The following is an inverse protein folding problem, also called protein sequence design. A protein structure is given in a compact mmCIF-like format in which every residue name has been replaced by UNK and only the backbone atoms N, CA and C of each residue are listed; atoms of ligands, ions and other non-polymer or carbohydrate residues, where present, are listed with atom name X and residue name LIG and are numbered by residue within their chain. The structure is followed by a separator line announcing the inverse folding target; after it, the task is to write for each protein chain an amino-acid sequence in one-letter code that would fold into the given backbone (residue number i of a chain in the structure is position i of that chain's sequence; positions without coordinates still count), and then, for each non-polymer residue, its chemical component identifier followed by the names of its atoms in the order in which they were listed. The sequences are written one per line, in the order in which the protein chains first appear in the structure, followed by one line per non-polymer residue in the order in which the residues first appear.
data_IF_786309508355
#
_entry.id   IF_786309508355
#
_cell.length_a   1.000
_cell.length_b   1.000
_cell.length_c   1.000
_cell.angle_alpha   90.00
_cell.angle_beta   90.00
_cell.angle_gamma   90.00
#
_symmetry.space_group_name_H-M   'P 1'
#
loop_
_entity.id
_entity.type
_entity.pdbx_description
1 polymer ?
#
# COMPACT_ATOMS: atom_id res chain seq x y z
N UNK A 1 -2.84 4.15 -2.83
CA UNK A 1 -2.28 3.39 -1.51
C UNK A 1 -2.03 2.25 -1.40
N UNK A 2 -1.51 1.23 -0.92
CA UNK A 2 -0.90 -0.09 -0.86
C UNK A 2 -0.49 -0.68 0.34
N UNK A 3 -1.48 -1.82 1.26
CA UNK A 3 -0.52 -2.28 2.51
C UNK A 3 -1.54 -3.50 2.53
N UNK A 4 -1.10 -4.32 3.08
CA UNK A 4 -1.63 -5.49 4.09
C UNK A 4 -2.34 -5.24 5.22
N UNK A 5 -3.12 -6.28 5.59
CA UNK A 5 -4.32 -6.10 6.17
C UNK A 5 -3.73 -5.98 7.81
N UNK A 6 -2.82 -5.76 8.27
CA UNK A 6 -2.65 -5.07 9.52
C UNK A 6 -2.59 -3.55 9.47
N UNK A 7 -3.38 -3.42 10.55
CA UNK A 7 -3.69 -1.85 10.98
C UNK A 7 -4.62 -1.23 9.33
N UNK A 8 -5.02 -2.12 8.64
CA UNK A 8 -5.86 -1.43 7.72
C UNK A 8 -7.05 -0.50 8.20
N UNK A 9 -8.12 -1.24 8.99
CA UNK A 9 -8.58 -0.62 9.88
C UNK A 9 -8.88 0.49 10.17
N UNK A 10 -7.39 1.18 10.73
CA UNK A 10 -6.93 2.40 11.71
C UNK A 10 -6.82 3.18 10.00
N UNK A 11 -6.42 2.92 8.96
CA UNK A 11 -6.01 3.32 7.87
C UNK A 11 -7.54 3.70 7.04
N UNK A 12 -8.63 3.15 6.82
CA UNK A 12 -9.54 3.31 6.51
C UNK A 12 -10.19 4.63 7.48
N UNK A 13 -10.17 3.99 8.44
CA UNK A 13 -11.33 4.93 9.68
C UNK A 13 -10.19 6.47 9.52
N UNK A 14 -8.78 6.32 9.48
CA UNK A 14 -8.52 7.80 10.38
C UNK A 14 -7.76 8.39 8.94
N UNK A 15 -6.96 7.46 8.25
CA UNK A 15 -6.38 8.04 6.81
C UNK A 15 -7.47 8.59 5.70
N UNK A 16 -8.50 7.35 5.53
CA UNK A 16 -9.37 7.32 4.56
C UNK A 16 -10.81 7.69 4.59
N UNK A 17 -11.01 8.39 6.06
CA UNK A 17 -11.88 9.00 7.01
C UNK A 17 -13.55 7.98 6.60
N UNK A 18 -13.26 6.83 6.20
CA UNK A 18 -13.94 6.12 6.27
C UNK A 18 -14.95 6.00 7.84
N UNK A 19 -16.49 5.95 7.82
CA UNK A 19 -17.10 6.02 8.86
C UNK A 19 -17.09 5.17 9.86
N UNK A 20 -16.99 4.84 11.15
CA UNK A 20 -17.06 3.59 11.61
C UNK A 20 -18.36 3.12 11.80
N UNK A 21 -19.59 3.26 11.33
CA UNK A 21 -21.21 2.99 11.25
C UNK A 21 -20.86 2.79 9.78
N UNK A 22 -20.19 2.42 8.94
CA UNK A 22 -19.81 2.00 7.66
C UNK A 22 -19.04 1.06 7.73
N UNK A 23 -18.20 0.87 8.64
CA UNK A 23 -17.14 -0.44 8.87
C UNK A 23 -17.85 -1.37 10.15
N UNK A 24 -18.50 -0.79 10.65
CA UNK A 24 -19.14 -1.77 11.53
C UNK A 24 -20.71 -2.37 11.03
N UNK A 25 -21.31 -1.45 9.55
CA UNK A 25 -22.33 -1.97 9.37
C UNK A 25 -21.81 -3.78 8.41
N UNK A 26 -20.46 -3.20 7.75
CA UNK A 26 -19.64 -4.33 6.99
C UNK A 26 -19.71 -5.32 7.31
N UNK A 27 -19.25 -5.09 8.58
CA UNK A 27 -18.23 -6.30 9.50
C UNK A 27 -19.76 -7.10 9.71
N UNK A 28 -21.24 -6.32 10.20
CA UNK A 28 -22.58 -7.38 10.05
C UNK A 28 -23.07 -8.21 8.89
N UNK A 29 -22.56 -7.53 8.21
CA UNK A 29 -22.75 -8.59 6.74
C UNK A 29 -23.68 -7.71 5.96
N UNK A 30 -23.38 -6.11 5.51
CA UNK A 30 -24.31 -5.42 4.88
C UNK A 30 -23.15 -5.01 3.83
N UNK A 31 -23.75 -4.57 2.88
CA UNK A 31 -22.62 -4.10 1.65
C UNK A 31 -22.48 -2.54 1.92
N UNK A 32 -21.69 -2.09 1.54
CA UNK A 32 -21.69 -0.13 1.66
C UNK A 32 -21.73 0.52 0.50
N UNK A 33 -21.57 -0.95 -1.24
CA UNK A 33 -22.44 -0.49 -2.36
C UNK A 33 -23.28 -1.75 -2.64
N UNK A 34 -24.69 -0.95 -3.03
CA UNK A 34 -25.74 -1.99 -3.39
C UNK A 34 -25.25 -2.60 -4.87
N UNK A 35 -24.79 -2.52 -5.25
CA UNK A 35 -24.01 -3.15 -6.70
C UNK A 35 -22.97 -3.91 -6.26
N UNK A 36 -22.54 -4.42 -5.26
CA UNK A 36 -21.52 -5.06 -5.08
C UNK A 36 -22.43 -7.10 -4.85
N UNK A 37 -22.51 -7.41 -5.89
CA UNK A 37 -23.25 -8.32 -6.47
C UNK A 37 -22.37 -9.44 -5.82
N UNK A 38 -23.07 -10.09 -4.89
CA UNK A 38 -22.93 -11.97 -4.71
C UNK A 38 -21.23 -12.08 -4.51
N UNK A 39 -20.58 -11.21 -4.13
CA UNK A 39 -19.05 -12.06 -3.24
C UNK A 39 -19.62 -12.61 -2.15
N UNK A 40 -19.11 -13.92 -1.81
CA UNK A 40 -18.63 -14.51 -0.95
C UNK A 40 -18.14 -13.96 0.18
N UNK A 41 -18.14 -13.29 0.80
CA UNK A 41 -17.65 -12.90 2.30
C UNK A 41 -16.10 -12.85 2.25
N UNK A 42 -15.81 -11.87 1.20
CA UNK A 42 -14.68 -11.55 1.35
C UNK A 42 -14.21 -10.76 3.09
N UNK A 43 -12.79 -11.01 3.27
CA UNK A 43 -12.35 -10.66 4.63
C UNK A 43 -12.46 -8.89 4.80
N UNK A 44 -13.66 -8.29 5.39
CA UNK A 44 -13.67 -7.15 5.42
C UNK A 44 -12.30 -6.01 5.34
N UNK A 45 -11.43 -7.03 6.15
CA UNK A 45 -10.09 -5.92 6.17
C UNK A 45 -9.28 -6.17 5.11
N UNK A 46 -9.50 -6.94 4.33
CA UNK A 46 -8.70 -6.81 2.55
C UNK A 46 -9.69 -5.35 1.54
N UNK A 47 -10.62 -4.86 1.96
CA UNK A 47 -11.34 -4.11 1.08
C UNK A 47 -10.86 -2.80 0.62
N UNK A 48 -10.74 -2.88 -0.05
CA UNK A 48 -10.20 -0.99 -0.76
C UNK A 48 -11.15 0.01 -0.45
N UNK A 49 -11.14 1.53 -0.54
CA UNK A 49 -11.65 3.01 -0.91
C UNK A 49 -11.49 3.66 -1.36
N UNK A 50 -12.03 4.49 -1.99
CA UNK A 50 -11.59 5.65 -2.23
C UNK A 50 -12.58 7.01 -1.65
N UNK A 51 -11.93 7.75 -1.24
CA UNK A 51 -12.19 9.53 -0.65
C UNK A 51 -11.60 10.66 -1.30
N UNK A 52 -11.85 11.86 -1.23
CA UNK A 52 -11.43 12.93 -1.46
C UNK A 52 -11.49 13.92 0.08
N UNK A 53 -10.19 14.11 -0.05
CA UNK A 53 -9.43 14.68 1.20
C UNK A 53 -8.96 16.42 0.94
N UNK A 54 -9.03 16.99 2.40
CA UNK A 54 -8.63 18.38 1.70
C UNK A 54 -7.21 18.78 2.84
N UNK A 55 -6.37 18.89 2.16
CA UNK A 55 -5.52 19.31 3.16
C UNK A 55 -4.58 20.73 2.84
N UNK A 56 -4.49 21.33 3.74
CA UNK A 56 -4.61 22.92 3.91
C UNK A 56 -5.31 23.92 2.47
N UNK A 57 -6.71 23.91 2.28
CA UNK A 57 -7.09 23.96 1.32
C UNK A 57 -6.78 23.26 -0.11
N UNK A 58 -5.90 22.32 -0.11
CA UNK A 58 -5.89 21.40 -1.39
C UNK A 58 -6.38 20.09 -1.36
N UNK A 59 -7.37 19.71 -2.46
CA UNK A 59 -8.16 18.68 -2.33
C UNK A 59 -7.40 17.94 -3.12
N UNK A 60 -7.06 16.44 -2.29
CA UNK A 60 -6.24 15.45 -2.73
C UNK A 60 -7.43 14.15 -2.86
N UNK A 61 -7.32 13.35 -3.91
CA UNK A 61 -8.47 11.98 -4.38
C UNK A 61 -7.05 11.11 -3.71
N UNK A 62 -7.45 10.25 -3.31
CA UNK A 62 -7.12 9.49 -2.17
C UNK A 62 -7.52 7.70 -2.66
N UNK A 63 -6.67 6.64 -2.90
CA UNK A 63 -7.71 5.53 -2.98
C UNK A 63 -6.47 4.68 -2.38
N UNK A 64 -7.02 3.38 -1.17
CA UNK A 64 -6.66 2.23 -1.13
C UNK A 64 -6.66 1.06 -1.53
N UNK A 65 -6.09 0.49 -2.56
CA UNK A 65 -5.78 -0.68 -3.36
C UNK A 65 -6.61 -1.96 -2.67
N UNK A 66 -7.46 -2.50 -2.50
CA UNK A 66 -7.89 -3.77 -2.14
C UNK A 66 -6.63 -4.80 -1.94
N UNK A 67 -6.36 -5.41 -1.22
CA UNK A 67 -5.18 -6.30 -1.06
C UNK A 67 -5.83 -7.66 -0.69
N UNK A 68 -5.40 -9.00 -1.49
CA UNK A 68 -5.03 -10.38 -0.65
C UNK A 68 -4.46 -10.67 0.54
N UNK A 69 -4.54 -11.75 1.29
CA UNK A 69 -3.69 -12.18 2.49
C UNK A 69 -2.10 -12.29 2.11
N UNK A 70 -2.10 -12.64 1.07
CA UNK A 70 -0.77 -12.69 0.29
C UNK A 70 -0.01 -11.52 0.90
N UNK A 71 0.99 -10.78 1.70
CA UNK A 71 1.65 -10.14 1.77
C UNK A 71 2.47 -9.49 0.71
N UNK A 72 2.52 -8.03 0.52
CA UNK A 72 3.15 -7.22 -0.54
C UNK A 72 2.55 -7.74 -2.03
N UNK A 73 1.99 -8.47 -2.60
CA UNK A 73 1.11 -8.47 -3.91
C UNK A 73 0.51 -7.61 -4.10
N UNK A 74 -0.03 -6.42 -3.48
CA UNK A 74 -0.39 -5.12 -3.58
C UNK A 74 0.30 -4.45 -4.47
N UNK A 75 1.97 -4.39 -3.75
CA UNK A 75 3.15 -3.49 -4.23
C UNK A 75 2.96 -3.26 -5.36
N UNK A 76 3.17 -4.08 -6.89
CA UNK A 76 2.93 -4.30 -8.02
C UNK A 76 1.66 -3.73 -8.77
N UNK A 77 0.50 -3.75 -8.22
CA UNK A 77 -0.95 -3.39 -8.06
C UNK A 77 -0.93 -1.89 -7.82
N UNK A 78 -0.77 -1.73 -6.92
CA UNK A 78 -0.05 0.04 -6.80
C UNK A 78 0.68 0.89 -8.06
N UNK A 79 1.55 -0.02 -8.14
CA UNK A 79 2.53 0.67 -9.03
C UNK A 79 1.97 0.85 -10.30
N UNK A 80 1.31 -0.39 -11.35
CA UNK A 80 0.98 -0.32 -11.91
C UNK A 80 -0.71 0.77 -12.37
N UNK A 81 -1.97 0.19 -11.16
CA UNK A 81 -2.54 1.52 -11.13
C UNK A 81 -2.02 3.15 -11.24
N UNK A 82 -1.16 3.17 -10.50
CA UNK A 82 -0.14 4.13 -10.75
C UNK A 82 0.07 4.73 -12.13
N UNK A 83 1.28 4.13 -12.94
CA UNK A 83 1.44 3.86 -14.19
C UNK A 83 -0.01 4.07 -15.01
N UNK A 84 -0.70 3.81 -15.06
CA UNK A 84 -1.94 3.68 -15.99
C UNK A 84 -2.29 5.40 -15.62
N UNK A 85 -2.51 5.78 -14.43
CA UNK A 85 -3.12 7.21 -14.13
C UNK A 85 -2.29 8.07 -14.44
N UNK A 86 -0.90 7.72 -14.57
CA UNK A 86 0.14 8.90 -15.04
C UNK A 86 -0.11 9.04 -17.05
N UNK A 87 -0.44 7.71 -17.75
CA UNK A 87 -1.00 7.56 -19.17
C UNK A 87 -2.35 8.67 -19.50
N UNK A 88 -3.24 8.33 -18.68
CA UNK A 88 -4.93 8.78 -18.63
C UNK A 88 -4.38 10.29 -18.69
N UNK A 89 -3.35 10.50 -17.56
CA UNK A 89 -3.41 12.63 -16.94
C UNK A 89 -2.71 13.10 -17.59
N UNK A 90 -2.01 12.00 -18.94
CA UNK A 90 -0.43 12.59 -19.96
C UNK A 90 0.77 13.05 -19.54
N UNK A 91 1.24 12.61 -17.99
CA UNK A 91 1.72 12.52 -16.92
C UNK A 91 3.18 12.11 -17.08
N UNK A 92 3.36 10.58 -18.03
CA UNK A 92 4.41 10.38 -18.07
C UNK A 92 5.89 10.99 -17.93
N UNK A 93 5.74 12.05 -18.51
CA UNK A 93 7.12 12.64 -18.54
C UNK A 93 7.53 13.54 -17.25
N UNK A 94 6.58 14.13 -16.37
CA UNK A 94 6.62 14.51 -15.14
C UNK A 94 6.63 13.87 -14.06
N UNK A 95 5.88 13.09 -13.88
CA UNK A 95 5.39 12.07 -12.51
C UNK A 95 4.89 13.28 -11.27
N UNK A 96 4.42 14.24 -11.68
CA UNK A 96 4.11 14.75 -10.42
C UNK A 96 2.61 15.00 -10.21
N UNK A 97 1.56 14.23 -10.73
CA UNK A 97 0.18 13.93 -10.64
C UNK A 97 -0.13 13.20 -9.09
N UNK A 98 0.71 11.81 -9.99
CA UNK A 98 0.07 10.20 -9.09
C UNK A 98 1.14 10.36 -8.09
N UNK A 99 0.81 9.67 -6.82
CA UNK A 99 1.84 9.56 -6.31
C UNK A 99 2.24 8.10 -5.41
N UNK A 100 2.29 7.48 -5.64
CA UNK A 100 2.02 5.77 -5.10
C UNK A 100 3.15 6.05 -3.62
N UNK A 101 1.72 5.42 -2.38
CA UNK A 101 2.26 5.36 -1.65
C UNK A 101 1.80 3.93 -0.62
N UNK A 102 3.15 3.09 -0.18
CA UNK A 102 3.01 1.46 0.23
C UNK A 102 3.38 1.89 1.60
N UNK A 103 2.60 0.45 2.36
CA UNK A 103 2.51 0.76 3.82
C UNK A 103 3.14 -0.58 4.23
N UNK A 104 4.21 -1.15 4.88
CA UNK A 104 4.71 -2.24 4.88
C UNK A 104 4.80 -2.76 6.66
N UNK A 105 4.58 -3.97 6.91
CA UNK A 105 5.42 -4.65 8.03
C UNK A 105 6.85 -5.01 7.86
N UNK A 106 7.88 -4.82 8.66
CA UNK A 106 9.61 -4.64 8.69
C UNK A 106 9.27 -6.49 7.92
N UNK A 107 8.92 -7.73 8.41
CA UNK A 107 9.65 -9.05 8.84
C UNK A 107 8.97 -9.45 6.91
N UNK A 108 7.74 -8.59 6.39
CA UNK A 108 7.23 -8.78 5.00
C UNK A 108 8.65 -7.85 3.87
N UNK A 109 8.18 -6.65 4.46
CA UNK A 109 9.62 -5.73 3.23
C UNK A 109 10.49 -6.01 3.15
N UNK A 110 11.05 -6.78 4.37
CA UNK A 110 12.88 -7.48 4.07
C UNK A 110 12.88 -9.22 3.60
N UNK A 111 11.64 -9.78 3.92
CA UNK A 111 11.57 -11.18 3.57
C UNK A 111 10.81 -11.53 2.38
N UNK A 112 10.30 -10.77 1.82
CA UNK A 112 9.02 -11.27 0.52
C UNK A 112 9.93 -10.90 -0.88
N UNK A 113 10.17 -11.68 -1.78
CA UNK A 113 11.07 -11.44 -3.14
C UNK A 113 10.44 -10.25 -3.77
N UNK A 114 8.74 -10.09 -3.85
CA UNK A 114 8.04 -9.39 -4.76
C UNK A 114 9.02 -7.74 -4.14
N UNK A 115 9.28 -7.14 -3.16
CA UNK A 115 9.54 -6.15 -3.01
C UNK A 115 10.57 -5.82 -3.63
N UNK A 116 12.02 -6.48 -3.82
CA UNK A 116 12.64 -6.76 -4.36
C UNK A 116 12.67 -6.16 -6.06
N UNK A 117 11.62 -7.27 -6.81
CA UNK A 117 11.19 -6.94 -8.21
C UNK A 117 10.52 -5.70 -8.55
N UNK A 118 9.57 -4.97 -7.10
CA UNK A 118 9.19 -3.87 -7.43
C UNK A 118 10.49 -3.03 -7.45
N UNK A 119 11.40 -2.92 -7.02
CA UNK A 119 12.37 -1.85 -6.66
C UNK A 119 13.19 -2.36 -8.22
N UNK A 120 13.43 -3.69 -8.82
CA UNK A 120 13.82 -3.90 -9.97
C UNK A 120 13.69 -2.99 -11.11
N UNK A 121 12.34 -3.25 -10.89
CA UNK A 121 11.54 -2.02 -12.20
C UNK A 121 11.20 -0.91 -11.98
N UNK A 122 12.03 -0.37 -10.81
CA UNK A 122 11.69 1.13 -10.27
C UNK A 122 12.79 2.17 -11.68
N UNK A 123 14.03 1.88 -12.22
CA UNK A 123 14.88 2.42 -13.05
C UNK A 123 14.01 2.26 -14.19
N UNK A 124 13.11 1.12 -14.82
CA UNK A 124 13.03 0.34 -15.93
C UNK A 124 11.93 1.26 -17.05
N UNK A 125 12.34 2.00 -17.95
CA UNK A 125 11.24 3.07 -18.35
C UNK A 125 9.68 2.91 -18.73
N UNK A 126 9.71 1.07 -19.27
CA UNK A 126 8.04 1.23 -19.44
C UNK A 126 7.89 0.95 -17.97
N UNK A 127 8.32 0.70 -16.81
CA UNK A 127 7.61 0.70 -15.37
C UNK A 127 7.74 1.63 -14.10
N UNK A 128 8.24 2.50 -14.88
CA UNK A 128 8.88 3.76 -14.03
C UNK A 128 7.79 4.75 -13.37
N UNK A 129 7.67 4.65 -12.18
CA UNK A 129 6.05 5.70 -11.89
C UNK A 129 7.12 6.82 -11.46
N UNK A 130 8.24 7.31 -11.16
CA UNK A 130 8.90 8.43 -10.67
C UNK A 130 9.26 8.07 -9.62
N UNK A 131 8.55 7.21 -8.50
CA UNK A 131 9.57 6.95 -7.41
C UNK A 131 8.20 6.10 -6.75
N UNK A 132 8.10 6.01 -5.33
CA UNK A 132 7.74 5.18 -4.72
C UNK A 132 7.83 5.61 -2.86
N UNK A 133 6.88 6.25 -1.92
CA UNK A 133 6.94 6.15 -1.07
C UNK A 133 6.59 4.92 -0.07
N UNK A 134 7.81 4.71 0.54
CA UNK A 134 7.43 3.58 1.47
C UNK A 134 7.60 3.40 2.82
N UNK A 135 6.80 3.04 3.29
CA UNK A 135 6.45 3.16 5.05
C UNK A 135 6.53 1.76 5.63
N UNK A 136 7.84 2.22 6.17
CA UNK A 136 8.00 0.23 7.01
C UNK A 136 7.78 0.59 8.74
N UNK A 137 6.71 -0.10 9.07
CA UNK A 137 6.13 -0.09 10.46
C UNK A 137 6.85 -1.58 10.84
N UNK A 138 8.39 -0.97 11.63
CA UNK A 138 8.97 -1.88 12.24
C UNK A 138 8.64 -2.55 13.63
N UNK A 139 7.53 -3.60 13.59
CA UNK A 139 6.68 -3.98 14.46
C UNK A 139 7.01 -5.35 15.15
N UNK A 140 8.05 -5.59 14.01
CA UNK A 140 8.91 -6.88 14.95
C UNK A 140 8.36 -8.13 14.95
N UNK A 141 6.88 -8.29 14.32
CA UNK A 141 6.13 -8.96 14.20
C UNK A 141 6.68 -9.94 12.41
N UNK A 142 6.90 -11.16 12.72
CA UNK A 142 6.94 -12.30 11.90
C UNK A 142 6.82 -13.25 11.28
N UNK A 143 5.40 -13.74 12.35
CA UNK A 143 4.56 -14.87 12.57
C UNK A 143 4.86 -15.42 13.69
N UNK A 144 5.39 -16.20 13.51
CA UNK A 144 6.43 -17.40 14.37
C UNK A 144 7.93 -17.20 14.69
N UNK A 145 8.36 -16.09 13.59
CA UNK A 145 9.79 -15.95 13.71
C UNK A 145 10.32 -14.77 14.42
N UNK A 146 10.95 -14.90 15.72
CA UNK A 146 11.39 -13.83 16.19
C UNK A 146 12.21 -13.03 15.83
N UNK A 147 12.28 -11.72 16.38
CA UNK A 147 12.88 -10.52 15.68
C UNK A 147 14.68 -10.74 15.40
N UNK A 148 15.48 -11.46 16.00
CA UNK A 148 16.58 -12.33 16.34
C UNK A 148 16.53 -12.89 15.02
N UNK A 149 15.90 -13.42 14.39
CA UNK A 149 16.14 -14.46 12.90
C UNK A 149 15.52 -13.96 11.76
N UNK A 150 14.86 -12.82 11.67
CA UNK A 150 13.80 -12.73 11.03
C UNK A 150 14.96 -12.06 9.50
N UNK A 151 15.57 -11.75 10.04
CA UNK A 151 17.00 -10.65 8.74
C UNK A 151 18.34 -10.87 9.13
N UNK A 152 19.19 -11.27 8.17
CA UNK A 152 20.39 -10.94 8.67
C UNK A 152 20.88 -9.29 8.24
N UNK A 153 20.25 -8.12 8.08
CA UNK A 153 20.65 -6.68 8.32
C UNK A 153 20.27 -6.18 9.08
N UNK A 154 20.52 -4.97 10.18
CA UNK A 154 20.23 -4.57 11.10
C UNK A 154 18.30 -3.85 10.85
N UNK A 155 18.25 -3.09 9.42
CA UNK A 155 17.30 -2.24 9.53
C UNK A 155 16.12 -3.30 8.30
N UNK A 156 15.04 -3.50 8.25
CA UNK A 156 14.10 -4.04 7.23
C UNK A 156 14.38 -3.20 6.25
N UNK A 157 14.85 -1.89 6.31
CA UNK A 157 14.85 -0.77 4.87
C UNK A 157 16.71 -1.07 4.15
N UNK A 158 17.51 -1.94 4.83
CA UNK A 158 18.51 -2.27 3.95
C UNK A 158 18.49 -2.81 2.45
N UNK A 159 16.84 -3.54 2.27
CA UNK A 159 16.41 -3.62 0.69
C UNK A 159 16.94 -2.65 -0.03
N UNK A 160 15.85 -1.61 0.16
CA UNK A 160 16.36 0.05 -0.50
C UNK A 160 17.83 0.30 -1.11
N UNK A 161 18.89 0.33 -0.31
CA UNK A 161 20.26 0.33 -0.45
C UNK A 161 20.49 -0.46 -2.26
N UNK A 162 20.02 -1.17 -2.47
CA UNK A 162 20.25 -2.22 -3.66
C UNK A 162 19.79 -1.14 -4.83
N UNK A 163 18.98 -0.03 -4.56
CA UNK A 163 18.87 0.57 -6.03
C UNK A 163 18.92 2.42 -5.38
N UNK A 164 20.11 2.38 -4.31
CA UNK A 164 20.54 3.65 -3.57
C UNK A 164 19.47 4.54 -3.70
N UNK A 165 18.30 4.03 -3.06
CA UNK A 165 16.77 4.91 -2.37
C UNK A 165 17.39 5.49 -1.25
N UNK A 166 16.82 6.66 -0.92
CA UNK A 166 16.65 7.80 0.42
C UNK A 166 16.25 6.49 1.48
N UNK A 167 16.45 6.65 3.02
CA UNK A 167 16.31 5.89 3.83
C UNK A 167 16.44 6.89 4.86
N UNK A 168 14.89 6.97 5.18
CA UNK A 168 14.62 8.19 6.75
C UNK A 168 14.46 7.29 7.50
N UNK A 169 14.75 7.39 9.05
CA UNK A 169 14.65 6.69 10.47
C UNK A 169 14.17 7.95 11.50
N UNK A 170 12.84 7.35 12.05
CA UNK A 170 12.64 8.42 12.55
C UNK A 170 12.37 6.95 14.20
#
# INVERSE_FOLDING_TARGET
FGMAHRGRLNVLANVMAKGFRVIFHEFSGGTANPEDVGGSGGVKYHLGTSTDREFDGIKVHMSLVPNPSHLETVDPIVLGKVRAQQVFRDDLAKHEQVLPVLIHGDAAFAGLGIVWECFGFSGIRGYNTGGCIHFIVNNQVGFTTSPQFARSSPYPSDVAKGVMAPIIHV
#
